data_IF_901511089814
#
_entry.id   IF_901511089814
#
_cell.length_a   1.000
_cell.length_b   1.000
_cell.length_c   1.000
_cell.angle_alpha   90.00
_cell.angle_beta   90.00
_cell.angle_gamma   90.00
#
_symmetry.space_group_name_H-M   'P 1'
#
loop_
_entity.id
_entity.type
_entity.pdbx_description
1 polymer ?
#
# COMPACT_ATOMS: atom_id res chain seq x y z
N UNK A 1 11.83 35.89 11.73
CA UNK A 1 12.16 34.56 11.82
C UNK A 1 11.36 33.18 11.48
N UNK A 2 11.83 32.97 10.71
CA UNK A 2 10.73 32.48 9.59
C UNK A 2 9.62 30.81 10.40
N UNK A 3 9.14 30.64 10.23
CA UNK A 3 8.25 29.15 10.49
C UNK A 3 9.04 28.03 9.55
N UNK A 4 9.49 27.03 10.19
CA UNK A 4 10.06 25.76 9.01
C UNK A 4 8.84 25.67 8.37
N UNK A 5 8.46 25.55 7.51
CA UNK A 5 7.68 24.84 6.66
C UNK A 5 8.19 23.22 7.03
N UNK A 6 7.29 22.91 7.24
CA UNK A 6 6.90 21.14 7.37
C UNK A 6 7.20 20.50 5.39
N UNK A 7 8.81 20.92 4.86
CA UNK A 7 8.57 20.14 3.85
C UNK A 7 8.75 18.29 3.80
N UNK A 8 7.59 18.12 3.75
CA UNK A 8 6.88 16.58 3.53
C UNK A 8 7.81 16.27 2.29
N UNK A 9 8.94 15.78 2.20
CA UNK A 9 9.67 15.04 0.93
C UNK A 9 8.62 14.54 0.07
N UNK A 10 8.31 15.43 -0.70
CA UNK A 10 6.95 14.65 -2.06
C UNK A 10 7.36 13.81 -2.69
N UNK A 11 7.68 12.51 -1.94
CA UNK A 11 7.71 10.72 -2.27
C UNK A 11 6.12 10.75 -3.01
N UNK A 12 5.58 9.49 -3.76
CA UNK A 12 4.88 9.54 -4.48
C UNK A 12 3.39 8.89 -3.60
N UNK A 13 3.69 9.22 -2.24
CA UNK A 13 2.48 8.47 -1.64
C UNK A 13 3.32 7.37 -0.83
N UNK A 14 2.75 6.18 0.07
CA UNK A 14 3.14 5.05 0.77
C UNK A 14 3.23 5.71 2.14
N UNK A 15 3.79 6.54 2.51
CA UNK A 15 4.35 6.76 3.95
C UNK A 15 3.07 7.08 5.21
N UNK A 16 1.72 7.71 4.80
CA UNK A 16 0.60 8.34 5.34
C UNK A 16 0.15 6.90 5.82
N UNK A 17 -0.39 7.48 7.60
CA UNK A 17 -0.88 5.97 8.18
C UNK A 17 -2.13 5.45 8.06
N UNK A 18 -2.03 3.77 8.14
CA UNK A 18 -3.36 3.48 7.38
C UNK A 18 -4.83 3.39 8.30
N UNK A 19 -4.58 3.54 9.65
CA UNK A 19 -5.54 3.32 10.93
C UNK A 19 -7.08 3.56 10.35
N UNK A 20 -6.97 4.88 9.63
CA UNK A 20 -8.63 4.76 9.35
C UNK A 20 -8.99 3.67 8.45
N UNK A 21 -8.78 3.40 7.58
CA UNK A 21 -9.06 1.90 6.64
C UNK A 21 -8.77 0.61 7.70
N UNK A 22 -7.79 0.44 8.92
CA UNK A 22 -7.89 -0.54 9.39
C UNK A 22 -9.29 -1.24 10.26
N UNK A 23 -9.36 0.62 11.19
CA UNK A 23 -10.67 0.84 11.53
C UNK A 23 -11.67 0.39 11.33
N UNK A 24 -12.42 1.50 10.01
CA UNK A 24 -13.43 1.48 9.29
C UNK A 24 -13.80 -0.63 9.21
N UNK A 25 -12.66 -0.99 8.21
CA UNK A 25 -12.79 -2.64 8.24
C UNK A 25 -13.42 -3.12 9.15
N UNK A 26 -12.46 -3.30 10.03
CA UNK A 26 -12.70 -3.94 11.41
C UNK A 26 -14.32 -3.63 11.83
N UNK A 27 -14.73 -2.57 11.65
CA UNK A 27 -16.22 -1.59 11.98
C UNK A 27 -17.47 -2.97 10.76
N UNK A 28 -17.11 -2.87 9.44
CA UNK A 28 -17.50 -3.34 8.25
C UNK A 28 -17.71 -5.19 8.36
N UNK A 29 -16.68 -5.39 9.64
CA UNK A 29 -16.19 -7.12 9.31
C UNK A 29 -16.17 -7.45 7.88
N UNK A 30 -15.66 -7.31 7.00
CA UNK A 30 -15.74 -8.26 5.93
C UNK A 30 -15.25 -9.66 5.99
N UNK A 31 -15.40 -10.41 5.30
CA UNK A 31 -15.01 -11.85 5.21
C UNK A 31 -14.32 -12.09 4.23
N UNK A 32 -13.58 -11.49 3.24
CA UNK A 32 -12.71 -11.44 2.43
C UNK A 32 -12.39 -10.05 2.17
N UNK A 33 -11.03 -9.85 2.03
CA UNK A 33 -10.18 -8.70 1.61
C UNK A 33 -9.67 -9.08 0.49
N UNK A 34 -10.07 -7.96 -0.94
CA UNK A 34 -9.00 -7.54 -1.87
C UNK A 34 -8.03 -6.79 -1.92
N UNK A 35 -7.09 -6.69 -2.25
CA UNK A 35 -6.17 -5.89 -2.51
C UNK A 35 -5.66 -5.66 -4.14
N UNK A 36 -5.65 -4.41 -5.07
CA UNK A 36 -6.10 -5.13 -6.20
C UNK A 36 -4.62 -3.81 -7.33
N UNK A 37 -3.76 -3.63 -6.49
CA UNK A 37 -2.48 -2.48 -7.04
C UNK A 37 -2.19 -2.05 -6.16
N UNK A 38 -0.88 -0.81 -6.15
CA UNK A 38 -0.31 -0.08 -5.36
C UNK A 38 -0.20 -0.93 -3.99
N UNK A 39 0.29 -1.93 -3.53
CA UNK A 39 0.23 -1.93 -2.44
C UNK A 39 2.12 -0.97 -1.45
N UNK A 40 2.70 -1.37 -2.66
CA UNK A 40 3.82 -1.07 -2.85
C UNK A 40 4.01 0.62 -4.06
N UNK A 41 4.87 2.02 -3.40
CA UNK A 41 4.77 2.98 -3.70
C UNK A 41 6.59 3.45 -3.65
N UNK A 42 7.21 2.32 -3.31
CA UNK A 42 8.73 3.11 -3.34
C UNK A 42 9.30 2.23 -4.32
N UNK A 43 9.74 2.89 -5.77
CA UNK A 43 10.47 2.33 -6.93
C UNK A 43 11.81 1.54 -6.51
N UNK A 44 12.12 1.61 -5.40
CA UNK A 44 13.95 1.52 -5.23
C UNK A 44 14.13 -0.03 -4.04
N UNK A 45 13.01 -0.12 -3.63
CA UNK A 45 12.90 -1.27 -2.10
C UNK A 45 11.96 -1.75 -1.96
N UNK A 46 11.62 -2.58 -3.19
CA UNK A 46 10.14 -3.36 -3.34
C UNK A 46 9.88 -4.90 -2.31
N UNK A 47 10.87 -5.38 -2.13
CA UNK A 47 10.44 -6.15 -0.56
C UNK A 47 10.63 -5.23 0.41
N UNK A 48 11.30 -4.42 1.23
CA UNK A 48 11.32 -3.89 2.27
C UNK A 48 10.06 -3.45 2.34
N UNK A 49 8.91 -2.33 1.29
CA UNK A 49 7.99 -1.87 0.92
C UNK A 49 6.82 -3.27 1.18
N UNK A 50 6.89 -4.33 0.64
CA UNK A 50 5.69 -5.23 0.82
C UNK A 50 5.87 -5.74 2.08
N UNK A 51 6.95 -6.08 2.74
CA UNK A 51 6.94 -6.24 4.29
C UNK A 51 6.30 -5.49 5.12
N UNK A 52 6.34 -3.54 4.57
CA UNK A 52 5.64 -2.80 5.35
C UNK A 52 4.16 -2.92 5.16
N UNK A 53 3.86 -3.00 3.87
CA UNK A 53 2.28 -2.96 3.67
C UNK A 53 1.99 -4.33 4.45
N UNK A 54 2.59 -5.64 4.44
CA UNK A 54 1.94 -6.56 5.60
C UNK A 54 1.94 -6.34 6.73
N UNK A 55 2.61 -5.14 7.66
CA UNK A 55 2.73 -4.52 8.67
C UNK A 55 1.97 -4.01 8.85
N UNK A 56 1.78 -2.80 8.05
CA UNK A 56 0.70 -1.58 8.05
C UNK A 56 -0.74 -2.46 8.05
N UNK A 57 -0.99 -3.29 7.20
CA UNK A 57 -2.57 -3.77 7.28
C UNK A 57 -2.75 -5.48 8.32
N UNK A 58 -1.52 -5.75 9.05
CA UNK A 58 -1.21 -7.24 9.85
C UNK A 58 -2.50 -7.37 10.68
N UNK A 59 -3.17 -6.00 11.28
CA UNK A 59 -4.38 -6.59 12.21
C UNK A 59 -5.76 -6.75 11.52
N UNK A 60 -5.90 -6.71 10.30
CA UNK A 60 -7.09 -7.17 9.11
C UNK A 60 -6.58 -8.55 8.56
N UNK A 61 -5.31 -8.98 7.85
CA UNK A 61 -4.92 -9.64 6.87
C UNK A 61 -4.61 -10.86 7.73
N UNK A 62 -4.10 -10.54 9.07
CA UNK A 62 -4.27 -11.86 9.79
C UNK A 62 -5.32 -12.93 10.18
N UNK A 63 -6.52 -12.40 10.20
CA UNK A 63 -7.90 -12.87 10.67
C UNK A 63 -8.99 -13.16 9.50
N UNK A 64 -8.73 -12.08 8.96
CA UNK A 64 -9.41 -12.26 6.77
C UNK A 64 -8.85 -12.81 6.47
N UNK A 65 -9.33 -13.92 5.13
CA UNK A 65 -8.92 -14.54 4.12
C UNK A 65 -8.54 -13.08 3.25
N UNK A 66 -7.20 -12.89 2.64
CA UNK A 66 -7.23 -11.71 1.98
C UNK A 66 -6.22 -12.03 0.56
N UNK A 67 -6.50 -11.88 -0.40
CA UNK A 67 -6.28 -11.63 -2.18
C UNK A 67 -5.71 -10.69 -2.28
N UNK A 68 -4.43 -10.84 -2.56
CA UNK A 68 -3.58 -9.56 -3.57
C UNK A 68 -3.25 -9.71 -4.82
N UNK A 69 -3.38 -8.90 -5.82
CA UNK A 69 -2.62 -9.01 -7.12
C UNK A 69 -1.60 -8.08 -6.90
N UNK A 70 -0.41 -7.77 -7.42
CA UNK A 70 0.42 -7.08 -7.77
C UNK A 70 0.33 -6.02 -9.06
N UNK A 71 0.47 -4.84 -9.08
CA UNK A 71 0.72 -4.20 -10.55
C UNK A 71 1.74 -3.07 -10.83
N UNK A 72 2.00 -2.63 -11.47
CA UNK A 72 3.47 -1.89 -12.02
C UNK A 72 4.19 -1.24 -10.27
N UNK A 73 3.53 -0.15 -9.92
CA UNK A 73 3.80 -0.15 -8.77
C UNK A 73 4.63 -0.83 -7.58
N UNK A 74 4.32 -2.25 -7.42
CA UNK A 74 4.25 -3.86 -6.75
C UNK A 74 5.38 -3.88 -7.19
N UNK A 75 6.02 -3.80 -8.41
CA UNK A 75 7.20 -5.17 -9.28
C UNK A 75 8.31 -4.01 -10.17
N UNK A 76 7.83 -2.77 -9.72
CA UNK A 76 8.89 -1.70 -10.42
C UNK A 76 8.55 -1.96 -12.20
N UNK A 77 7.94 -2.66 -12.77
CA UNK A 77 7.74 -2.49 -14.55
C UNK A 77 6.38 -2.28 -14.79
N UNK A 78 6.43 -1.15 -15.70
CA UNK A 78 5.56 -0.33 -15.98
C UNK A 78 4.30 -0.98 -16.80
N UNK A 79 3.16 -0.63 -17.02
CA UNK A 79 2.00 -1.20 -17.52
C UNK A 79 1.83 -2.88 -17.09
N UNK A 80 1.82 -3.31 -16.44
CA UNK A 80 2.22 -5.02 -15.78
C UNK A 80 1.02 -5.38 -16.52
N UNK A 81 -0.13 -4.92 -15.94
CA UNK A 81 -1.33 -4.97 -16.62
C UNK A 81 -2.15 -4.38 -18.45
N UNK A 82 -1.63 -3.60 -18.05
CA UNK A 82 -1.77 -2.52 -19.35
C UNK A 82 -0.99 -2.71 -20.71
N UNK A 83 -0.71 -2.12 -21.71
CA UNK A 83 -0.32 -2.54 -23.04
C UNK A 83 0.22 -3.37 -23.31
N UNK A 84 0.08 -4.86 -22.93
CA UNK A 84 0.23 -6.06 -23.24
C UNK A 84 1.55 -6.40 -22.21
N UNK A 85 1.74 -5.70 -21.45
CA UNK A 85 2.59 -5.62 -20.28
C UNK A 85 3.95 -4.76 -20.93
N UNK A 86 3.65 -4.04 -21.42
CA UNK A 86 4.75 -3.36 -22.54
C UNK A 86 5.00 -2.04 -21.88
#
# INVERSE_FOLDING_TARGET
>A
MQRDRLIGTWGHGGDIPKRDIVENLKRIGPDLLFFSGDQVYDHNRHYAYWLKFGRDFAEIICVTPTITIPDDHDVGHPNLWGAGGK
#
